data_IF_256340385149
#
_entry.id   IF_256340385149
#
_cell.length_a   1.000
_cell.length_b   1.000
_cell.length_c   1.000
_cell.angle_alpha   90.00
_cell.angle_beta   90.00
_cell.angle_gamma   90.00
#
_symmetry.space_group_name_H-M   'P 1'
#
loop_
_entity.id
_entity.type
_entity.pdbx_description
1 polymer ?
#
# COMPACT_ATOMS: atom_id res chain seq x y z
N UNK A 1 26.05 17.81 28.18
CA UNK A 1 24.93 16.96 28.29
C UNK A 1 23.80 17.45 27.38
N UNK A 2 23.48 16.25 26.82
CA UNK A 2 22.46 16.53 25.72
C UNK A 2 21.07 16.35 26.65
N UNK A 3 20.03 17.18 26.19
CA UNK A 3 18.90 17.20 26.56
C UNK A 3 18.53 16.32 26.76
N UNK A 4 18.01 15.81 28.22
CA UNK A 4 17.15 14.06 27.89
C UNK A 4 15.24 14.96 27.86
N UNK A 5 15.52 16.04 27.57
CA UNK A 5 13.97 16.07 27.88
C UNK A 5 13.96 16.74 26.13
N UNK A 6 12.92 16.47 25.61
CA UNK A 6 11.94 16.70 24.25
C UNK A 6 11.01 17.63 24.60
N UNK A 7 10.45 18.49 22.99
CA UNK A 7 8.67 19.29 22.95
C UNK A 7 8.34 17.50 22.56
N UNK A 8 9.11 16.90 21.65
CA UNK A 8 7.80 15.59 21.00
C UNK A 8 8.88 14.50 20.86
N UNK A 9 8.77 13.16 21.19
CA UNK A 9 9.29 11.66 20.72
C UNK A 9 8.73 11.27 20.33
N UNK A 10 9.37 10.61 18.48
CA UNK A 10 8.30 9.93 18.07
C UNK A 10 8.90 8.78 18.01
N UNK A 11 8.14 7.70 18.26
CA UNK A 11 8.83 5.89 18.29
C UNK A 11 8.59 5.44 16.79
N UNK A 12 9.08 5.03 15.92
CA UNK A 12 9.55 4.61 14.58
C UNK A 12 9.67 5.77 13.71
N UNK A 13 10.35 5.31 12.70
CA UNK A 13 10.76 6.21 11.35
C UNK A 13 10.20 5.29 10.40
N UNK A 14 9.30 4.93 9.74
CA UNK A 14 8.36 5.19 9.00
C UNK A 14 7.92 6.45 8.31
N UNK A 15 6.69 6.07 7.29
CA UNK A 15 7.03 7.03 6.62
C UNK A 15 5.66 8.38 7.55
N UNK A 16 5.13 8.00 8.48
CA UNK A 16 4.38 8.82 9.46
C UNK A 16 5.31 9.62 10.51
N UNK A 17 5.97 8.32 10.74
CA UNK A 17 6.96 8.85 11.58
C UNK A 17 8.46 9.85 11.76
N UNK A 18 8.57 9.75 10.63
CA UNK A 18 9.67 10.68 10.22
C UNK A 18 8.80 12.41 9.61
N UNK A 19 7.90 11.71 8.76
CA UNK A 19 7.64 12.79 8.47
C UNK A 19 6.78 14.10 9.45
N UNK A 20 6.06 13.16 10.49
CA UNK A 20 5.92 13.89 11.54
C UNK A 20 6.85 14.49 12.61
N UNK A 21 8.13 13.97 12.72
CA UNK A 21 9.08 14.47 13.21
C UNK A 21 9.71 15.66 12.63
N UNK A 22 9.96 15.74 11.44
CA UNK A 22 10.53 16.44 10.39
C UNK A 22 9.14 17.81 10.65
N UNK A 23 8.04 17.69 10.39
CA UNK A 23 7.03 18.76 10.51
C UNK A 23 7.15 19.48 11.33
N UNK A 24 7.18 18.55 13.12
CA UNK A 24 7.01 19.37 14.01
C UNK A 24 8.33 19.85 14.32
N UNK A 25 9.94 19.92 14.05
CA UNK A 25 10.89 20.71 13.89
C UNK A 25 10.89 21.53 13.44
N UNK A 26 10.31 21.97 11.86
CA UNK A 26 9.80 22.87 11.18
C UNK A 26 9.29 23.82 11.91
N UNK A 27 8.21 23.72 12.66
CA UNK A 27 7.18 24.46 13.48
C UNK A 27 7.69 24.09 14.90
N UNK A 28 9.52 24.29 15.22
CA UNK A 28 10.12 25.04 16.25
C UNK A 28 10.28 24.18 17.45
N UNK A 29 9.67 22.77 17.42
CA UNK A 29 9.47 21.54 18.49
C UNK A 29 11.36 21.18 18.72
N UNK A 30 11.67 21.16 19.80
CA UNK A 30 12.46 20.19 20.33
C UNK A 30 12.19 18.75 19.52
N UNK A 31 12.89 18.11 18.81
CA UNK A 31 12.31 16.65 18.46
C UNK A 31 13.37 15.26 18.39
N UNK A 32 12.73 14.52 19.28
CA UNK A 32 13.83 12.98 18.95
C UNK A 32 13.23 12.31 18.39
N UNK A 33 13.56 11.37 17.32
CA UNK A 33 12.60 10.19 17.27
C UNK A 33 13.44 8.65 17.06
N UNK A 34 13.13 7.98 17.45
CA UNK A 34 13.90 6.70 17.75
C UNK A 34 13.64 5.51 17.34
N UNK A 35 14.48 4.89 16.12
CA UNK A 35 14.32 3.47 15.05
C UNK A 35 15.00 2.57 15.81
N UNK A 36 14.47 1.50 15.56
CA UNK A 36 14.94 0.02 15.95
C UNK A 36 15.74 -0.60 15.00
N UNK A 37 15.40 -0.37 13.47
CA UNK A 37 16.22 -1.24 12.55
C UNK A 37 16.61 0.14 11.47
N UNK A 38 15.63 0.35 10.75
CA UNK A 38 15.99 1.69 9.12
C UNK A 38 15.17 2.90 9.32
N UNK A 39 15.82 3.81 8.98
CA UNK A 39 15.21 4.87 8.57
C UNK A 39 14.04 4.42 7.88
N UNK A 40 13.14 5.02 7.26
CA UNK A 40 12.05 4.39 6.21
C UNK A 40 10.97 3.87 6.72
N UNK A 41 11.15 2.71 7.40
CA UNK A 41 10.74 1.94 8.14
C UNK A 41 10.05 0.80 6.96
N UNK A 42 9.14 0.28 6.95
CA UNK A 42 8.50 -1.07 5.58
C UNK A 42 8.57 -0.38 4.21
N UNK A 43 8.12 0.71 4.53
CA UNK A 43 7.50 1.47 3.34
C UNK A 43 9.10 1.50 2.63
N UNK A 44 10.31 2.33 2.53
CA UNK A 44 11.61 2.22 2.26
C UNK A 44 12.29 1.28 2.18
N UNK A 45 11.79 0.16 2.65
CA UNK A 45 13.43 -0.90 3.14
C UNK A 45 12.61 -2.12 2.80
N UNK A 46 10.95 -2.34 3.11
CA UNK A 46 11.16 -3.86 2.91
C UNK A 46 8.77 -3.98 2.09
N UNK A 47 8.69 -3.13 1.72
CA UNK A 47 7.55 -2.60 0.75
C UNK A 47 7.24 -2.02 0.15
N UNK A 48 6.69 -0.66 -0.31
CA UNK A 48 6.69 0.62 -1.08
C UNK A 48 7.34 0.46 -2.60
N UNK A 49 8.86 1.20 -1.91
CA UNK A 49 9.85 1.06 -2.86
C UNK A 49 10.32 -0.07 -3.53
N UNK A 50 10.86 -1.09 -2.52
CA UNK A 50 11.68 -2.00 -3.37
C UNK A 50 10.67 -2.96 -4.04
N UNK A 51 9.43 -3.18 -4.08
CA UNK A 51 8.35 -3.76 -4.40
C UNK A 51 8.31 -3.30 -6.08
N UNK A 52 7.66 -1.79 -5.54
CA UNK A 52 7.73 -1.02 -6.98
C UNK A 52 8.98 -1.00 -8.03
N UNK A 53 10.17 -1.08 -7.18
CA UNK A 53 11.46 -1.33 -8.61
C UNK A 53 11.75 -2.45 -9.20
N UNK A 54 11.22 -3.83 -8.46
CA UNK A 54 11.55 -5.09 -8.65
C UNK A 54 9.95 -5.39 -10.05
N UNK A 55 8.73 -4.55 -9.54
CA UNK A 55 7.37 -4.21 -10.57
C UNK A 55 8.11 -3.67 -12.14
N UNK A 56 8.75 -2.49 -11.69
CA UNK A 56 9.36 -1.71 -12.97
C UNK A 56 10.13 -2.88 -13.60
N UNK A 57 11.20 -3.61 -13.35
CA UNK A 57 11.73 -4.32 -13.86
C UNK A 57 11.32 -5.52 -14.56
N UNK A 58 9.81 -6.12 -14.15
CA UNK A 58 8.87 -6.72 -14.44
C UNK A 58 8.24 -6.42 -16.00
N UNK A 59 7.87 -4.80 -16.01
CA UNK A 59 7.79 -4.36 -16.96
C UNK A 59 8.67 -4.23 -18.08
N UNK A 60 9.27 -3.78 -17.44
CA UNK A 60 10.46 -3.25 -18.58
C UNK A 60 11.04 -4.79 -19.43
N UNK A 61 10.76 -5.66 -18.59
CA UNK A 61 10.88 -6.98 -19.50
C UNK A 61 9.33 -7.49 -20.55
N UNK A 62 8.35 -7.38 -20.31
CA UNK A 62 7.42 -7.71 -20.47
C UNK A 62 7.49 -6.48 -21.40
N UNK A 63 7.75 -5.15 -21.79
CA UNK A 63 8.04 -4.85 -22.94
C UNK A 63 9.20 -4.96 -23.92
N UNK A 64 10.20 -5.76 -23.01
CA UNK A 64 11.05 -6.12 -24.21
C UNK A 64 10.70 -7.44 -24.81
N UNK A 65 9.92 -8.26 -24.23
CA UNK A 65 9.38 -9.62 -24.78
C UNK A 65 7.81 -9.17 -26.00
N UNK A 66 7.70 -8.07 -25.57
CA UNK A 66 6.44 -7.00 -27.07
C UNK A 66 7.01 -6.10 -27.87
N UNK A 67 8.77 -5.98 -27.83
CA UNK A 67 9.22 -5.48 -28.79
C UNK A 67 9.23 -5.19 -30.44
N UNK A 68 8.65 -6.18 -30.64
CA UNK A 68 8.09 -6.23 -32.16
C UNK A 68 6.72 -5.98 -32.52
N UNK A 69 6.20 -5.67 -31.60
CA UNK A 69 4.75 -4.55 -31.58
C UNK A 69 5.28 -3.16 -32.22
N UNK A 70 6.30 -3.07 -31.48
CA UNK A 70 7.04 -1.22 -31.51
C UNK A 70 7.68 -1.46 -32.97
N UNK A 71 8.18 -2.18 -34.05
CA UNK A 71 8.14 -2.80 -34.91
C UNK A 71 10.46 -2.32 -34.45
N UNK A 72 10.85 -3.32 -32.81
CA UNK A 72 12.13 -3.38 -32.81
C UNK A 72 12.31 -5.03 -32.55
N UNK A 73 13.92 -5.25 -32.92
CA UNK A 73 14.17 -7.00 -32.96
C UNK A 73 15.00 -6.98 -31.66
N UNK A 74 14.33 -7.54 -30.52
CA UNK A 74 14.91 -8.35 -29.52
C UNK A 74 15.36 -9.86 -29.71
N UNK A 75 15.91 -10.16 -29.17
CA UNK A 75 16.29 -11.72 -29.56
C UNK A 75 17.58 -12.09 -28.21
N UNK A 76 17.25 -12.98 -27.88
CA UNK A 76 17.25 -13.59 -26.28
C UNK A 76 17.20 -12.85 -25.15
N UNK A 77 16.13 -12.47 -25.00
CA UNK A 77 15.45 -11.93 -23.97
C UNK A 77 16.07 -12.10 -22.68
N UNK A 78 16.33 -12.13 -21.60
CA UNK A 78 16.70 -12.77 -20.11
C UNK A 78 16.79 -12.17 -18.79
N UNK A 79 16.71 -12.59 -18.02
CA UNK A 79 16.37 -11.82 -16.42
C UNK A 79 17.68 -12.05 -15.86
N UNK A 80 18.60 -11.77 -14.66
CA UNK A 80 19.20 -11.92 -13.58
C UNK A 80 18.46 -11.42 -12.54
N UNK A 81 17.92 -12.68 -11.91
CA UNK A 81 17.38 -12.15 -10.56
C UNK A 81 18.11 -11.17 -9.21
N UNK A 82 19.25 -11.53 -9.63
CA UNK A 82 20.15 -11.59 -8.68
C UNK A 82 20.43 -9.59 -8.62
N UNK A 83 20.74 -8.92 -10.27
CA UNK A 83 20.27 -7.94 -10.81
C UNK A 83 19.62 -7.11 -10.34
N UNK A 84 18.23 -7.92 -10.65
CA UNK A 84 17.28 -7.21 -10.25
C UNK A 84 16.61 -7.09 -8.77
N UNK A 85 17.55 -7.58 -7.83
CA UNK A 85 17.39 -7.77 -6.39
C UNK A 85 17.69 -6.90 -5.46
N UNK A 86 19.28 -6.55 -6.16
CA UNK A 86 20.43 -5.73 -6.42
C UNK A 86 19.96 -4.03 -6.29
N UNK A 87 19.44 -3.90 -7.72
CA UNK A 87 18.96 -2.88 -8.18
C UNK A 87 17.78 -2.20 -7.06
N UNK A 88 16.67 -3.24 -6.83
CA UNK A 88 15.98 -2.45 -5.66
C UNK A 88 16.44 -2.43 -4.26
N UNK A 89 17.50 -3.26 -3.78
CA UNK A 89 18.38 -2.80 -2.49
C UNK A 89 18.97 -1.54 -2.87
N UNK A 90 19.46 -0.95 -3.66
CA UNK A 90 20.13 -0.28 -3.95
C UNK A 90 19.42 1.25 -4.07
N UNK A 91 18.50 1.05 -4.26
CA UNK A 91 16.93 2.14 -4.27
C UNK A 91 16.52 2.45 -2.92
N UNK A 92 16.59 1.10 -2.29
CA UNK A 92 15.83 1.32 -0.68
C UNK A 92 17.26 2.18 -0.09
N UNK A 93 18.79 1.60 -0.11
CA UNK A 93 19.42 2.00 0.76
C UNK A 93 19.64 3.46 0.51
N UNK A 94 19.25 3.93 -1.10
CA UNK A 94 19.08 5.50 -1.29
C UNK A 94 18.47 6.47 -0.56
N UNK A 95 17.09 5.56 -0.52
CA UNK A 95 15.84 6.47 0.10
C UNK A 95 15.94 6.47 1.38
N UNK A 96 16.78 5.26 2.17
CA UNK A 96 16.96 5.38 3.59
C UNK A 96 18.16 6.35 4.42
N UNK A 97 19.43 6.46 3.32
CA UNK A 97 20.25 7.68 3.63
C UNK A 97 19.53 9.23 3.46
N UNK A 98 18.68 9.12 2.73
CA UNK A 98 17.82 10.23 2.25
C UNK A 98 17.14 10.84 3.72
N UNK A 99 16.42 9.87 4.12
CA UNK A 99 15.51 10.29 5.25
C UNK A 99 16.49 10.37 6.56
N UNK A 100 18.04 10.16 6.76
CA UNK A 100 18.89 10.46 7.55
C UNK A 100 19.25 11.88 7.40
N UNK A 101 19.46 12.23 5.87
CA UNK A 101 19.99 13.49 5.98
C UNK A 101 18.94 14.54 5.97
N UNK A 102 17.52 14.02 5.93
CA UNK A 102 16.13 15.14 6.24
C UNK A 102 16.06 15.62 7.31
N UNK A 103 16.12 14.16 8.27
CA UNK A 103 16.09 14.04 10.13
C UNK A 103 17.27 14.78 10.37
N UNK A 104 18.68 15.18 9.66
CA UNK A 104 19.45 15.68 10.18
C UNK A 104 19.59 17.52 10.04
N UNK A 105 19.29 17.39 8.62
CA UNK A 105 18.60 18.86 7.37
C UNK A 105 17.74 19.96 9.09
N UNK A 106 16.82 19.22 9.56
CA UNK A 106 15.45 19.38 10.24
C UNK A 106 16.26 19.59 11.63
N UNK A 107 17.33 19.20 12.15
CA UNK A 107 17.86 18.85 13.47
C UNK A 107 17.47 18.24 14.50
N UNK A 108 16.62 17.27 13.95
CA UNK A 108 15.72 16.01 14.72
C UNK A 108 17.15 15.45 15.39
N UNK A 109 16.80 14.97 16.54
CA UNK A 109 17.79 13.87 17.47
C UNK A 109 17.50 12.46 17.15
N UNK A 110 18.20 11.46 16.21
CA UNK A 110 17.94 10.32 16.38
C UNK A 110 18.47 9.18 17.42
N UNK A 111 17.83 8.57 17.98
CA UNK A 111 17.98 7.14 18.32
C UNK A 111 17.75 6.14 17.82
N UNK A 112 19.03 5.30 17.98
CA UNK A 112 19.10 3.98 17.39
C UNK A 112 19.12 3.01 18.94
N UNK A 113 17.84 2.25 18.24
CA UNK A 113 16.97 1.41 19.25
C UNK A 113 15.88 1.06 19.84
N UNK A 114 15.65 0.15 20.65
CA UNK A 114 14.22 -0.19 21.08
C UNK A 114 13.22 0.57 21.78
N UNK A 115 12.14 1.47 21.63
CA UNK A 115 11.79 2.77 22.71
C UNK A 115 10.66 1.55 23.22
N UNK A 116 10.28 2.14 24.47
CA UNK A 116 9.43 1.18 25.12
C UNK A 116 8.88 2.53 26.53
N UNK A 117 7.55 2.68 26.06
CA UNK A 117 6.62 3.72 27.79
C UNK A 117 7.06 3.37 29.21
N UNK A 118 7.46 4.30 29.39
CA UNK A 118 7.83 3.74 31.15
C UNK A 118 6.83 4.18 32.20
N UNK A 119 6.38 5.34 31.13
CA UNK A 119 5.15 5.96 31.85
C UNK A 119 4.42 7.34 30.64
N UNK A 120 3.41 7.99 31.15
CA UNK A 120 3.17 8.91 30.05
C UNK A 120 3.77 9.99 29.56
N UNK A 121 5.05 10.20 29.92
CA UNK A 121 5.92 11.25 29.56
C UNK A 121 7.67 10.55 29.63
N UNK A 122 7.73 9.31 30.01
CA UNK A 122 9.07 8.98 29.90
C UNK A 122 8.82 7.66 29.03
N UNK A 123 10.19 8.00 28.00
CA UNK A 123 10.55 6.91 26.87
C UNK A 123 11.59 6.15 27.09
N UNK A 124 11.93 4.69 28.07
CA UNK A 124 12.92 4.10 27.79
C UNK A 124 13.39 3.87 26.27
N UNK A 125 14.99 3.90 25.77
CA UNK A 125 15.50 3.22 24.71
C UNK A 125 16.40 2.51 25.51
N UNK A 126 16.56 1.33 24.47
CA UNK A 126 17.17 -0.29 24.98
C UNK A 126 18.37 -0.35 23.58
N UNK A 127 19.38 0.21 23.77
CA UNK A 127 20.44 -0.45 22.46
C UNK A 127 21.62 -0.92 23.31
N UNK A 128 21.99 -1.97 22.46
CA UNK A 128 23.17 -3.31 23.12
C UNK A 128 22.96 -3.32 24.38
N UNK A 129 21.64 -3.33 25.01
CA UNK A 129 21.74 -4.01 26.23
C UNK A 129 21.43 -2.97 27.12
N UNK A 130 21.84 -1.85 27.22
CA UNK A 130 22.07 -0.45 27.69
C UNK A 130 20.54 0.08 27.80
N UNK A 131 19.83 1.08 28.75
CA UNK A 131 18.94 1.89 28.66
C UNK A 131 19.15 2.91 28.89
N UNK A 132 18.61 3.94 28.17
CA UNK A 132 18.74 5.11 28.25
C UNK A 132 17.21 5.66 28.71
N UNK A 133 16.97 6.43 29.16
CA UNK A 133 15.77 7.68 29.28
C UNK A 133 15.37 8.86 29.33
N UNK A 134 14.35 8.83 28.07
CA UNK A 134 14.45 10.24 27.59
C UNK A 134 12.93 11.15 27.97
N UNK A 135 12.64 11.83 28.22
CA UNK A 135 11.23 12.49 28.57
C UNK A 135 10.56 13.50 27.46
N UNK A 136 9.47 13.67 27.48
CA UNK A 136 8.42 14.28 26.43
C UNK A 136 7.36 15.16 26.66
N UNK A 137 7.13 16.42 26.14
CA UNK A 137 5.88 16.72 26.49
C UNK A 137 4.45 16.04 25.62
N UNK A 138 4.64 15.24 24.50
CA UNK A 138 4.18 14.68 23.55
C UNK A 138 5.52 14.05 23.24
N UNK A 139 4.20 12.77 22.43
CA UNK A 139 4.48 11.54 22.11
C UNK A 139 3.90 10.75 21.05
N UNK A 140 4.38 10.43 19.76
CA UNK A 140 3.34 9.70 18.65
C UNK A 140 3.90 8.52 18.69
N UNK A 141 3.20 7.66 18.92
CA UNK A 141 3.33 5.91 18.59
C UNK A 141 3.61 5.86 16.82
N UNK A 142 4.53 5.30 16.10
CA UNK A 142 4.21 5.38 14.80
C UNK A 142 5.15 3.70 14.53
N UNK A 143 4.93 2.91 15.19
CA UNK A 143 5.68 1.65 15.20
C UNK A 143 4.85 0.99 14.12
N UNK A 144 4.43 1.16 13.40
CA UNK A 144 3.69 0.56 11.93
C UNK A 144 2.94 -1.00 12.35
N UNK A 145 3.38 -1.68 11.51
CA UNK A 145 2.81 -2.77 11.16
C UNK A 145 3.66 -4.23 10.82
N UNK A 146 3.25 -5.48 11.26
CA UNK A 146 4.10 -6.26 10.19
C UNK A 146 2.95 -7.86 9.86
N UNK A 147 3.61 -8.49 9.01
CA UNK A 147 2.92 -9.74 8.48
C UNK A 147 2.29 -10.53 9.34
N UNK A 148 0.93 -10.58 8.90
CA UNK A 148 0.01 -11.56 9.76
C UNK A 148 0.69 -12.97 9.28
N UNK A 149 1.12 -14.34 10.60
CA UNK A 149 1.16 -15.02 10.49
C UNK A 149 -0.29 -15.92 10.79
N UNK A 150 -0.42 -17.34 10.29
CA UNK A 150 -1.65 -17.68 10.55
C UNK A 150 -0.90 -18.92 11.13
N UNK A 151 -1.47 -20.06 12.37
CA UNK A 151 -1.01 -20.64 13.10
C UNK A 151 -0.88 -22.40 12.19
N UNK A 152 0.68 -22.65 12.20
CA UNK A 152 1.06 -23.71 11.10
C UNK A 152 1.16 -23.72 10.13
N UNK A 153 1.18 -22.45 9.27
CA UNK A 153 1.61 -21.50 7.98
C UNK A 153 2.68 -20.55 7.96
N UNK A 154 3.91 -20.47 9.11
CA UNK A 154 4.22 -19.55 9.96
C UNK A 154 5.70 -19.51 8.62
N UNK A 155 5.74 -18.42 8.20
CA UNK A 155 7.45 -18.13 7.37
C UNK A 155 8.40 -18.83 8.01
N UNK A 156 9.31 -19.73 7.15
CA UNK A 156 10.36 -19.93 7.46
C UNK A 156 11.99 -19.48 6.82
N UNK A 157 11.01 -18.48 6.03
CA UNK A 157 12.29 -17.88 5.06
C UNK A 157 12.77 -18.72 3.56
N UNK A 158 12.16 -19.63 3.65
CA UNK A 158 13.20 -21.07 2.66
C UNK A 158 12.13 -21.35 1.67
N UNK A 159 10.50 -21.79 2.63
CA UNK A 159 9.65 -22.54 1.66
C UNK A 159 8.28 -21.65 1.43
N UNK A 160 8.11 -20.97 2.79
CA UNK A 160 7.34 -20.08 2.95
C UNK A 160 7.32 -18.75 3.78
N UNK A 161 7.58 -17.84 2.38
CA UNK A 161 7.76 -16.52 2.38
C UNK A 161 6.74 -15.32 3.04
N UNK A 162 7.46 -14.08 4.04
CA UNK A 162 6.62 -13.20 3.80
C UNK A 162 6.88 -12.30 2.49
N UNK A 163 6.82 -10.81 2.59
CA UNK A 163 6.63 -10.10 2.08
C UNK A 163 8.31 -9.51 2.11
N UNK A 164 9.05 -9.76 3.09
CA UNK A 164 10.62 -9.98 3.01
C UNK A 164 11.50 -10.84 2.93
N UNK A 165 11.22 -11.61 2.66
CA UNK A 165 11.83 -13.07 2.11
C UNK A 165 11.09 -12.95 0.34
N UNK A 166 10.08 -12.51 -0.20
CA UNK A 166 9.64 -12.35 -1.26
C UNK A 166 10.14 -11.28 -1.96
N UNK A 167 10.91 -10.22 -1.33
CA UNK A 167 11.77 -9.35 -1.59
C UNK A 167 13.30 -9.25 -1.95
N UNK A 168 13.54 -10.37 -1.57
CA UNK A 168 14.86 -10.60 -1.60
C UNK A 168 15.04 -12.58 -1.47
N UNK A 169 14.43 -13.01 -2.64
CA UNK A 169 14.49 -14.33 -2.61
C UNK A 169 16.35 -14.96 -3.41
N UNK A 170 16.47 -16.27 -2.79
CA UNK A 170 17.76 -16.62 -3.24
C UNK A 170 17.84 -17.52 -4.34
N UNK A 171 16.65 -17.64 -5.11
CA UNK A 171 16.52 -18.54 -5.94
C UNK A 171 14.83 -17.68 -7.16
N UNK A 172 14.22 -18.20 -8.49
CA UNK A 172 13.16 -17.95 -8.87
C UNK A 172 12.41 -18.69 -9.09
N UNK A 173 11.27 -18.89 -8.05
CA UNK A 173 10.13 -19.99 -7.86
C UNK A 173 9.61 -20.60 -9.07
N UNK A 174 9.50 -21.89 -9.60
CA UNK A 174 9.24 -22.54 -10.77
C UNK A 174 7.55 -23.07 -10.34
N UNK A 175 6.91 -22.95 -9.03
CA UNK A 175 5.65 -23.39 -8.67
C UNK A 175 5.56 -22.50 -7.62
N UNK A 176 4.20 -21.15 -8.08
CA UNK A 176 4.23 -20.60 -6.53
C UNK A 176 2.79 -20.93 -6.39
N UNK A 177 3.03 -20.65 -4.73
CA UNK A 177 1.52 -20.01 -4.28
C UNK A 177 1.00 -18.72 -3.71
N UNK A 178 0.17 -18.19 -3.99
CA UNK A 178 -0.11 -17.04 -2.86
C UNK A 178 -1.05 -17.21 -2.17
N UNK A 179 -0.84 -16.64 -1.20
CA UNK A 179 -2.17 -16.85 -0.11
C UNK A 179 -2.79 -15.86 0.30
N UNK A 180 -3.57 -15.23 -0.06
CA UNK A 180 -4.57 -13.51 0.07
C UNK A 180 -4.27 -13.12 -1.59
N UNK A 181 -5.23 -11.98 -1.65
CA UNK A 181 -5.13 -11.61 -3.18
C UNK A 181 -5.36 -9.98 -2.77
N UNK A 182 -5.25 -9.67 -1.90
CA UNK A 182 -4.98 -8.26 -1.45
C UNK A 182 -4.13 -7.58 -2.70
N UNK A 183 -3.35 -6.30 -2.55
CA UNK A 183 -2.63 -5.62 -3.23
C UNK A 183 -0.77 -5.74 -3.10
N UNK A 184 -0.80 -6.82 -2.09
CA UNK A 184 0.50 -7.20 -1.93
C UNK A 184 0.76 -8.68 -2.21
N UNK A 185 -0.40 -9.27 -2.42
CA UNK A 185 -0.27 -10.58 -2.90
C UNK A 185 -0.78 -10.57 -4.70
N UNK A 186 -1.41 -10.00 -4.89
CA UNK A 186 -1.36 -9.71 -6.42
C UNK A 186 -0.35 -9.15 -7.33
N UNK A 187 0.65 -8.41 -6.68
CA UNK A 187 1.84 -7.24 -7.35
C UNK A 187 3.27 -8.28 -6.79
N UNK A 188 2.99 -9.23 -5.95
CA UNK A 188 4.26 -10.71 -5.92
C UNK A 188 4.04 -11.58 -6.93
N UNK A 189 2.08 -12.07 -7.02
CA UNK A 189 1.88 -12.99 -7.92
C UNK A 189 2.41 -12.53 -9.49
N UNK A 190 1.77 -11.44 -9.82
CA UNK A 190 2.18 -10.18 -11.40
C UNK A 190 3.78 -10.15 -11.62
N UNK A 191 4.36 -9.83 -10.46
CA UNK A 191 6.57 -10.10 -10.42
C UNK A 191 6.69 -11.48 -10.79
N UNK A 192 6.02 -12.30 -10.01
CA UNK A 192 6.78 -13.67 -10.25
C UNK A 192 6.33 -14.65 -11.44
N UNK A 193 5.37 -14.32 -11.78
CA UNK A 193 4.62 -15.01 -12.83
C UNK A 193 4.71 -14.43 -14.23
N UNK A 194 5.63 -12.94 -14.43
CA UNK A 194 5.89 -12.09 -15.46
C UNK A 194 7.38 -13.19 -15.57
N UNK A 195 8.32 -13.61 -14.80
CA UNK A 195 9.05 -13.80 -14.76
C UNK A 195 9.09 -15.89 -14.35
N UNK A 196 8.43 -16.15 -15.09
CA UNK A 196 7.69 -17.58 -15.54
C UNK A 196 7.39 -18.48 -14.51
N UNK A 197 7.17 -18.11 -12.76
CA UNK A 197 6.80 -18.48 -11.92
C UNK A 197 5.24 -19.03 -12.68
N UNK A 198 5.05 -20.41 -12.85
CA UNK A 198 3.49 -20.82 -12.47
C UNK A 198 2.77 -20.56 -11.03
N UNK A 199 2.00 -19.73 -11.51
CA UNK A 199 1.78 -18.87 -9.81
C UNK A 199 0.16 -19.15 -9.81
N UNK A 200 -0.54 -19.61 -8.38
CA UNK A 200 -1.39 -19.61 -8.09
C UNK A 200 -1.91 -18.92 -7.04
N UNK A 201 -2.93 -18.18 -6.71
CA UNK A 201 -3.59 -17.49 -6.15
C UNK A 201 -4.28 -18.12 -5.51
N UNK A 202 -4.65 -18.09 -4.21
CA UNK A 202 -5.52 -18.19 -3.06
C UNK A 202 -6.59 -17.50 -2.59
N UNK A 203 -8.04 -17.09 -2.77
CA UNK A 203 -8.64 -16.15 -1.93
C UNK A 203 -9.76 -16.94 -0.62
N UNK A 204 -9.62 -16.58 0.38
CA UNK A 204 -11.29 -16.96 1.12
C UNK A 204 -12.34 -16.30 0.34
N UNK A 205 -12.39 -14.97 0.39
CA UNK A 205 -13.43 -14.11 -0.39
C UNK A 205 -13.83 -14.92 -1.60
N UNK A 206 -14.86 -14.23 -2.16
CA UNK A 206 -15.63 -14.33 -3.60
C UNK A 206 -14.88 -14.10 -4.71
N UNK A 207 -14.09 -13.43 -4.75
CA UNK A 207 -13.59 -12.38 -5.42
C UNK A 207 -11.94 -11.92 -4.90
N UNK A 208 -10.96 -11.38 -6.07
CA UNK A 208 -9.71 -10.81 -5.70
C UNK A 208 -9.71 -9.76 -5.41
N UNK A 209 -8.60 -9.36 -4.75
CA UNK A 209 -9.09 -7.30 -4.65
C UNK A 209 -10.21 -7.19 -3.65
N UNK A 210 -10.59 -7.71 -3.15
CA UNK A 210 -12.05 -7.44 -2.46
C UNK A 210 -12.43 -6.08 -1.88
N UNK A 211 -11.53 -5.60 -2.07
CA UNK A 211 -11.72 -4.10 -1.51
C UNK A 211 -12.00 -3.01 -2.58
N UNK A 212 -11.54 -3.64 -3.89
CA UNK A 212 -11.75 -2.58 -5.03
C UNK A 212 -13.17 -2.73 -5.24
N UNK A 213 -14.07 -1.83 -6.41
CA UNK A 213 -14.73 -2.64 -7.27
C UNK A 213 -15.19 -3.34 -7.64
N UNK A 214 -16.47 -4.06 -7.90
CA UNK A 214 -16.58 -5.46 -8.38
C UNK A 214 -16.25 -5.89 -10.03
N UNK A 215 -16.46 -4.41 -10.47
CA UNK A 215 -15.90 -4.58 -11.88
C UNK A 215 -14.64 -4.16 -12.22
N UNK A 216 -13.81 -3.70 -11.63
CA UNK A 216 -11.98 -3.37 -11.44
C UNK A 216 -11.79 -5.10 -11.10
N UNK A 217 -12.03 -5.66 -9.88
CA UNK A 217 -11.62 -6.72 -9.36
C UNK A 217 -12.14 -7.69 -10.68
N UNK A 218 -13.25 -8.23 -11.29
CA UNK A 218 -13.50 -8.90 -12.53
C UNK A 218 -12.63 -8.59 -13.44
N UNK A 219 -12.22 -7.61 -14.06
CA UNK A 219 -11.61 -7.25 -15.41
C UNK A 219 -10.19 -8.13 -14.87
N UNK A 220 -9.69 -7.29 -13.57
CA UNK A 220 -8.39 -7.76 -13.07
C UNK A 220 -8.14 -9.54 -13.23
N UNK A 221 -8.80 -9.95 -12.57
CA UNK A 221 -9.51 -11.61 -12.71
C UNK A 221 -9.21 -11.71 -14.06
N UNK A 222 -9.66 -11.56 -14.67
CA UNK A 222 -9.04 -11.85 -16.61
C UNK A 222 -8.46 -11.85 -17.20
N UNK A 223 -7.53 -10.64 -16.30
CA UNK A 223 -6.46 -10.11 -17.55
C UNK A 223 -5.56 -10.80 -16.44
N UNK A 224 -5.23 -11.23 -15.15
CA UNK A 224 -4.66 -12.38 -14.47
C UNK A 224 -4.46 -13.73 -15.22
N UNK A 225 -5.38 -14.19 -15.49
CA UNK A 225 -5.89 -15.56 -15.58
C UNK A 225 -5.40 -15.39 -17.15
N UNK A 226 -5.61 -14.61 -17.90
CA UNK A 226 -4.99 -14.52 -19.39
C UNK A 226 -3.87 -14.50 -19.18
N UNK A 227 -3.17 -13.99 -18.57
CA UNK A 227 -1.44 -13.81 -18.20
C UNK A 227 -0.87 -15.46 -17.72
N UNK A 228 -1.85 -15.94 -17.08
CA UNK A 228 -1.42 -17.43 -17.04
C UNK A 228 -1.75 -17.96 -15.39
N UNK A 229 -1.85 -16.88 -14.84
CA UNK A 229 -1.74 -17.25 -13.59
C UNK A 229 -3.85 -18.08 -13.50
N UNK A 230 -3.21 -18.68 -12.28
CA UNK A 230 -4.49 -19.90 -11.66
C UNK A 230 -5.16 -19.02 -10.77
N UNK A 231 -6.39 -18.78 -10.18
CA UNK A 231 -7.38 -18.12 -9.34
C UNK A 231 -8.38 -19.19 -8.63
N UNK A 232 -7.79 -18.79 -7.36
CA UNK A 232 -9.19 -19.91 -6.66
C UNK A 232 -9.65 -18.97 -5.45
N UNK A 233 -10.82 -18.43 -5.81
CA UNK A 233 -11.89 -17.88 -4.94
C UNK A 233 -12.57 -18.39 -4.21
N UNK A 234 -13.34 -17.67 -3.22
CA UNK A 234 -14.28 -18.82 -2.21
C UNK A 234 -13.00 -20.18 -1.59
N UNK A 235 -11.67 -20.08 -1.96
CA UNK A 235 -11.06 -21.29 -1.02
C UNK A 235 -10.18 -20.99 -0.06
N UNK A 236 -9.92 -21.90 0.89
CA UNK A 236 -9.26 -21.19 1.81
C UNK A 236 -7.76 -22.79 1.61
N UNK A 237 -7.03 -21.88 2.68
CA UNK A 237 -5.30 -22.90 2.29
C UNK A 237 -5.66 -23.45 3.79
N UNK A 238 -5.74 -24.55 3.92
CA UNK A 238 -6.17 -25.35 5.22
C UNK A 238 -5.36 -26.13 5.94
N UNK A 239 -4.14 -25.95 5.20
CA UNK A 239 -2.44 -26.73 6.07
C UNK A 239 -1.68 -26.42 4.98
N UNK A 240 -0.31 -26.31 5.31
CA UNK A 240 0.91 -26.31 4.07
C UNK A 240 2.17 -27.21 4.97
N UNK A 241 2.31 -28.52 4.34
CA UNK A 241 2.81 -29.90 5.10
C UNK A 241 4.55 -29.51 3.96
N UNK A 242 5.04 -28.89 4.84
CA UNK A 242 6.57 -28.34 4.51
C UNK A 242 7.53 -29.96 3.88
N UNK A 243 7.86 -30.27 2.87
CA UNK A 243 9.12 -31.30 2.08
C UNK A 243 10.12 -30.89 2.59
N UNK A 244 11.47 -31.55 2.07
CA UNK A 244 13.22 -31.15 2.04
C UNK A 244 12.67 -29.78 1.24
N UNK A 245 12.18 -29.79 0.05
CA UNK A 245 12.01 -28.93 -1.36
C UNK A 245 11.11 -28.56 -1.95
N UNK A 246 9.99 -28.99 -1.44
CA UNK A 246 8.56 -27.97 -1.94
C UNK A 246 7.51 -27.95 -0.33
N UNK A 247 6.60 -27.64 -0.63
CA UNK A 247 5.34 -27.47 0.32
C UNK A 247 4.12 -28.17 -0.49
N UNK A 248 3.42 -28.79 0.01
CA UNK A 248 2.62 -29.42 -0.27
C UNK A 248 1.36 -28.84 0.55
N UNK A 249 0.04 -28.10 -0.12
CA UNK A 249 -0.69 -27.03 0.07
C UNK A 249 -2.39 -28.49 0.14
N UNK A 250 -2.63 -28.27 1.16
CA UNK A 250 -4.08 -29.00 1.05
C UNK A 250 -5.14 -27.19 0.56
N UNK A 251 -5.92 -27.34 -0.04
CA UNK A 251 -7.09 -25.92 -0.45
C UNK A 251 -8.41 -26.48 -0.75
N UNK A 252 -8.94 -26.32 -0.07
CA UNK A 252 -10.19 -26.58 0.16
C UNK A 252 -11.13 -25.24 -0.58
N UNK A 253 -12.06 -25.40 -1.37
CA UNK A 253 -13.04 -24.99 -2.15
C UNK A 253 -14.29 -25.37 -2.69
N UNK A 254 -15.19 -25.12 -1.89
CA UNK A 254 -16.56 -25.77 -1.75
C UNK A 254 -16.75 -27.05 -1.21
N UNK A 255 -15.88 -26.96 0.03
CA UNK A 255 -15.73 -28.41 0.53
C UNK A 255 -15.08 -29.66 -0.13
N UNK A 256 -14.52 -29.22 -0.99
CA UNK A 256 -13.79 -30.08 -1.79
C UNK A 256 -12.32 -29.70 -1.27
N UNK A 257 -11.44 -31.10 -1.07
CA UNK A 257 -10.24 -30.72 -0.69
C UNK A 257 -9.37 -31.26 -1.90
N UNK A 258 -8.61 -30.60 -2.12
CA UNK A 258 -7.03 -31.12 -3.38
C UNK A 258 -5.75 -30.42 -2.46
N UNK A 259 -4.82 -31.56 -2.94
CA UNK A 259 -3.48 -30.72 -2.82
C UNK A 259 -2.92 -31.17 -3.72
N UNK A 260 -2.50 -29.62 -3.60
CA UNK A 260 -1.11 -29.24 -4.76
C UNK A 260 0.06 -28.98 -4.31
N UNK A 261 1.68 -29.26 -5.27
CA UNK A 261 2.55 -29.18 -4.79
C UNK A 261 3.16 -27.88 -5.38
N UNK A 262 3.82 -27.31 -4.49
CA UNK A 262 4.52 -25.75 -4.73
C UNK A 262 6.30 -25.88 -4.46
N UNK A 263 6.97 -25.11 -4.90
CA UNK A 263 8.32 -25.18 -4.57
C UNK A 263 8.31 -24.07 -3.77
N UNK A 264 7.43 -22.99 -3.50
CA UNK A 264 7.25 -21.56 -2.83
C UNK A 264 6.25 -21.38 -2.19
N UNK A 265 5.92 -21.01 -1.14
CA UNK A 265 4.83 -19.97 -0.76
C UNK A 265 4.75 -18.61 -0.29
N UNK A 266 3.86 -17.50 -0.46
CA UNK A 266 4.05 -16.06 -0.29
C UNK A 266 2.98 -16.16 0.57
N UNK A 267 2.88 -15.84 1.73
CA UNK A 267 1.78 -15.56 2.92
C UNK A 267 1.29 -13.81 3.15
N UNK A 268 0.62 -13.87 2.07
CA UNK A 268 -0.20 -12.22 2.33
C UNK A 268 -1.62 -11.95 2.32
N UNK A 269 -2.09 -12.82 3.85
CA UNK A 269 -2.96 -13.26 4.71
C UNK A 269 -3.20 -11.60 5.20
N UNK A 270 -2.96 -9.97 5.09
CA UNK A 270 -2.71 -9.33 5.75
C UNK A 270 -1.31 -8.52 6.72
N UNK A 271 -1.73 -7.99 7.72
CA UNK A 271 -0.86 -7.38 8.41
C UNK A 271 -1.32 -7.05 9.93
N UNK A 272 -0.92 -6.95 11.05
CA UNK A 272 -0.75 -6.44 12.24
C UNK A 272 0.25 -5.43 13.05
N UNK A 273 -1.05 -5.02 13.79
CA UNK A 273 0.27 -3.65 14.50
C UNK A 273 1.12 -3.94 14.90
N UNK A 274 2.43 -3.34 15.27
CA UNK A 274 3.64 -3.55 16.55
C UNK A 274 3.04 -2.80 17.35
N UNK A 275 2.49 -3.44 18.27
CA UNK A 275 2.02 -3.36 19.71
C UNK A 275 3.05 -3.90 20.52
N UNK A 276 3.22 -4.72 21.05
CA UNK A 276 4.10 -5.21 21.94
C UNK A 276 5.37 -4.94 22.00
N UNK A 277 5.50 -5.03 23.02
CA UNK A 277 7.30 -4.49 24.15
C UNK A 277 7.07 -3.35 23.87
N UNK A 278 5.92 -2.19 23.92
CA UNK A 278 5.95 -0.72 24.05
C UNK A 278 5.21 -0.20 25.09
N UNK A 279 5.07 -0.82 25.86
CA UNK A 279 4.41 -0.65 27.20
C UNK A 279 3.20 0.08 27.25
N UNK A 280 2.22 0.00 26.63
CA UNK A 280 1.02 0.59 26.48
C UNK A 280 0.31 -0.20 27.39
N UNK A 281 -0.04 -1.18 28.23
CA UNK A 281 -0.92 -1.50 29.23
C UNK A 281 -0.71 -0.86 30.42
N UNK A 282 0.68 -0.83 30.38
CA UNK A 282 1.04 -0.22 31.63
C UNK A 282 0.79 0.87 31.91
N UNK A 283 0.78 2.23 30.39
CA UNK A 283 0.15 3.57 30.55
C UNK A 283 -1.50 3.48 30.60
N UNK A 284 -1.85 2.22 30.18
CA UNK A 284 -3.54 2.81 30.16
C UNK A 284 -3.73 2.41 28.56
N UNK A 285 -3.21 2.64 27.56
CA UNK A 285 -3.55 3.08 26.51
C UNK A 285 -4.24 1.75 25.47
N UNK A 286 -5.31 2.18 25.22
CA UNK A 286 -6.39 1.24 24.53
C UNK A 286 -5.57 1.00 23.07
N UNK A 287 -6.36 -0.83 22.88
CA UNK A 287 -6.02 -1.53 22.23
C UNK A 287 -7.26 -2.12 21.46
N UNK A 288 -7.59 -2.72 20.49
CA UNK A 288 -8.11 -3.69 19.62
C UNK A 288 -7.56 -3.75 18.74
N UNK A 289 -8.15 -4.91 18.10
CA UNK A 289 -7.38 -5.98 17.14
C UNK A 289 -6.29 -5.95 16.83
N UNK A 290 -5.57 -5.87 17.89
CA UNK A 290 -4.00 -5.48 17.52
C UNK A 290 -3.35 -4.13 16.73
N UNK A 291 -4.46 -3.24 17.22
CA UNK A 291 -4.04 -2.15 16.92
C UNK A 291 -4.57 -0.50 18.25
N UNK A 292 -3.84 0.25 18.04
CA UNK A 292 -4.04 1.37 19.05
C UNK A 292 -5.32 2.27 18.15
N UNK A 293 -6.32 2.53 19.62
CA UNK A 293 -7.33 2.69 19.01
C UNK A 293 -7.33 4.19 19.22
N UNK A 294 -7.90 5.25 18.31
CA UNK A 294 -7.28 6.77 17.93
C UNK A 294 -8.53 7.12 17.74
N UNK A 295 -8.79 8.42 17.90
CA UNK A 295 -10.05 9.61 17.45
C UNK A 295 -9.50 9.78 15.94
N UNK A 296 -10.28 10.34 14.79
CA UNK A 296 -10.06 11.33 14.08
C UNK A 296 -8.40 12.38 14.21
N UNK A 297 -8.44 12.67 15.00
CA UNK A 297 -7.13 13.67 15.14
C UNK A 297 -5.53 12.96 15.98
N UNK A 298 -6.13 11.62 15.50
CA UNK A 298 -4.80 10.56 16.32
C UNK A 298 -4.70 10.54 17.56
N UNK A 299 -5.33 10.98 18.19
CA UNK A 299 -5.38 10.88 19.81
C UNK A 299 -5.63 9.62 20.46
N UNK A 300 -4.96 9.19 21.03
CA UNK A 300 -5.34 7.91 22.09
C UNK A 300 -5.99 8.47 23.29
N UNK A 301 -6.70 7.85 24.02
CA UNK A 301 -7.23 7.62 25.48
C UNK A 301 -5.98 8.69 26.37
N UNK A 302 -4.65 8.39 25.85
CA UNK A 302 -4.07 9.33 26.95
C UNK A 302 -3.18 11.00 26.52
N UNK A 303 -3.97 11.47 27.18
CA UNK A 303 -3.21 12.94 26.63
C UNK A 303 -1.82 12.85 26.71
N UNK A 304 -1.29 13.81 25.65
CA UNK A 304 -0.30 13.90 25.15
C UNK A 304 0.18 12.72 24.18
N UNK A 305 -0.07 11.56 23.98
CA UNK A 305 -0.15 10.18 23.34
C UNK A 305 -0.84 10.70 22.22
N UNK A 306 -0.38 9.98 20.95
CA UNK A 306 -0.86 9.98 19.39
C UNK A 306 -0.16 9.22 19.11
N UNK A 307 -1.30 7.95 18.32
CA UNK A 307 -0.80 7.23 17.23
C UNK A 307 -1.47 7.21 15.98
N UNK A 308 -0.09 7.21 14.90
CA UNK A 308 -0.18 6.78 13.85
C UNK A 308 -0.13 6.09 12.59
N UNK A 309 -0.44 5.69 11.23
CA UNK A 309 0.04 4.72 10.72
C UNK A 309 -1.04 3.65 10.31
N UNK A 310 0.22 2.23 9.92
CA UNK A 310 -0.28 1.16 10.03
C UNK A 310 -0.46 0.97 11.52
N UNK A 311 -0.02 1.45 12.66
CA UNK A 311 -0.36 0.94 13.90
C UNK A 311 -1.91 1.03 14.59
N UNK A 312 -2.72 2.19 14.03
CA UNK A 312 -3.88 2.22 14.04
C UNK A 312 -5.21 1.32 13.17
N UNK A 313 -3.72 0.87 12.43
CA UNK A 313 -5.26 0.09 11.38
C UNK A 313 -5.68 0.81 9.76
N UNK A 314 -6.85 -0.14 9.51
CA UNK A 314 -6.85 -0.13 7.99
C UNK A 314 -7.56 1.86 7.55
N UNK A 315 -7.32 2.24 6.20
CA UNK A 315 -6.19 1.44 5.17
C UNK A 315 -5.17 1.87 5.54
N UNK A 316 -4.06 0.93 5.51
CA UNK A 316 -2.22 0.88 5.73
C UNK A 316 -1.47 1.31 4.76
N UNK A 317 -1.47 2.68 4.56
CA UNK A 317 -1.02 3.34 3.32
C UNK A 317 -0.45 4.05 3.81
N UNK A 318 1.23 3.99 3.48
CA UNK A 318 2.39 5.43 3.53
C UNK A 318 2.11 6.68 3.88
N UNK A 319 1.06 6.76 2.62
CA UNK A 319 0.50 8.78 2.06
C UNK A 319 -0.49 9.10 3.23
N UNK A 320 -1.25 8.34 3.72
CA UNK A 320 -2.35 8.08 4.80
C UNK A 320 -1.09 8.46 6.34
N UNK A 321 -0.05 7.64 6.57
CA UNK A 321 0.45 7.70 7.70
C UNK A 321 1.32 9.17 7.73
N UNK A 322 1.33 9.64 6.65
CA UNK A 322 2.21 11.00 6.38
C UNK A 322 1.43 12.15 7.12
N UNK A 323 0.34 12.34 5.96
CA UNK A 323 -0.90 12.87 6.28
C UNK A 323 -1.15 13.23 7.95
N UNK A 324 -1.09 11.75 8.62
CA UNK A 324 -1.99 11.74 10.09
C UNK A 324 -0.14 12.05 10.67
N UNK A 325 1.11 12.14 10.57
CA UNK A 325 2.02 12.44 11.44
C UNK A 325 2.32 13.97 11.13
N UNK A 326 1.72 14.60 9.57
CA UNK A 326 1.82 16.36 9.49
C UNK A 326 0.29 16.86 10.37
N UNK A 327 -1.13 16.19 10.57
CA UNK A 327 -1.89 16.65 11.58
C UNK A 327 -1.68 16.73 12.99
N UNK A 328 -1.25 15.25 13.35
CA UNK A 328 -0.91 15.33 14.59
C UNK A 328 0.62 16.58 15.24
N UNK A 329 1.49 17.00 14.70
CA UNK A 329 2.62 17.53 14.28
C UNK A 329 1.83 18.81 14.18
N UNK A 330 1.17 19.40 13.55
CA UNK A 330 0.56 20.48 13.58
C UNK A 330 -0.53 21.23 14.83
N UNK A 331 -1.06 20.15 15.16
CA UNK A 331 -1.73 19.82 16.71
C UNK A 331 -1.65 20.21 17.66
N UNK A 332 -0.48 19.66 17.83
CA UNK A 332 0.23 19.79 18.88
C UNK A 332 1.11 21.46 19.32
N UNK A 333 1.38 21.79 17.66
CA UNK A 333 1.56 23.32 17.92
C UNK A 333 0.62 24.49 18.02
N UNK A 334 -0.98 24.06 18.33
CA UNK A 334 -1.44 24.32 18.73
C UNK A 334 -2.46 25.15 16.78
N UNK A 335 -1.88 24.94 15.91
CA UNK A 335 -3.01 24.93 14.87
C UNK A 335 -4.18 24.29 14.45
N UNK A 336 -5.15 25.04 13.59
CA UNK A 336 -6.51 24.37 13.74
C UNK A 336 -5.98 23.47 12.54
N UNK A 337 -6.27 22.28 12.63
CA UNK A 337 -6.43 21.21 11.66
C UNK A 337 -7.79 20.30 11.11
N UNK A 338 -7.48 19.96 10.31
CA UNK A 338 -8.90 19.07 9.63
C UNK A 338 -8.63 17.79 9.29
N UNK A 339 -9.76 16.78 10.15
CA UNK A 339 -9.66 15.46 10.13
C UNK A 339 -9.02 14.75 8.30
N UNK A 340 -8.59 14.28 8.37
CA UNK A 340 -8.03 13.47 6.97
C UNK A 340 -9.58 12.24 6.79
N UNK A 341 -10.27 13.08 5.90
CA UNK A 341 -11.47 12.33 4.95
C UNK A 341 -10.76 10.94 4.60
N UNK A 342 -11.46 9.99 5.43
CA UNK A 342 -10.79 8.58 4.91
C UNK A 342 -11.74 8.23 3.46
N UNK A 343 -12.47 9.16 2.61
CA UNK A 343 -12.86 8.68 1.43
C UNK A 343 -12.24 9.09 0.41
N UNK A 344 -11.22 10.22 0.58
CA UNK A 344 -10.50 10.64 -0.07
C UNK A 344 -9.27 10.30 0.09
N UNK A 345 -8.75 8.85 0.45
CA UNK A 345 -7.52 8.38 0.82
C UNK A 345 -7.37 7.37 -0.52
N UNK A 346 -7.05 7.56 -1.34
CA UNK A 346 -6.34 7.02 -2.74
C UNK A 346 -5.96 5.22 -2.35
N UNK A 347 -6.48 4.55 -3.00
CA UNK A 347 -5.65 2.94 -2.81
C UNK A 347 -4.65 2.96 -4.54
N UNK A 348 -3.77 2.25 -4.14
CA UNK A 348 -2.69 1.93 -5.51
C UNK A 348 -2.72 0.63 -6.11
N UNK A 349 -2.49 -0.08 -6.65
CA UNK A 349 -1.82 -1.45 -6.72
C UNK A 349 -0.71 -1.77 -7.95
N UNK A 350 0.04 -2.12 -7.87
CA UNK A 350 1.11 -1.71 -9.26
C UNK A 350 1.33 -3.09 -9.95
N UNK A 351 0.11 -4.24 -9.47
CA UNK A 351 0.36 -5.01 -10.93
C UNK A 351 0.21 -4.54 -12.48
N UNK A 352 0.47 -5.66 -12.85
CA UNK A 352 0.25 -5.69 -14.12
C UNK A 352 -1.02 -6.10 -15.26
N UNK A 353 -2.40 -5.30 -15.50
CA UNK A 353 -2.61 -3.97 -15.02
C UNK A 353 -2.56 -3.08 -13.93
N UNK A 354 -1.73 -2.16 -13.54
CA UNK A 354 -2.06 -1.15 -12.52
C UNK A 354 -3.65 -1.13 -12.22
N UNK A 355 -3.83 -0.98 -11.08
CA UNK A 355 -4.98 -0.44 -10.08
C UNK A 355 -4.89 0.46 -9.62
N UNK A 356 -6.44 1.41 -9.93
CA UNK A 356 -6.28 3.07 -8.74
C UNK A 356 -7.37 2.92 -8.40
N UNK A 357 -8.22 3.38 -7.17
CA UNK A 357 -9.00 3.81 -6.58
C UNK A 357 -9.34 4.91 -5.83
N UNK A 358 -10.19 5.33 -5.47
CA UNK A 358 -10.80 6.57 -4.40
C UNK A 358 -12.25 6.45 -3.85
N UNK A 359 -12.47 6.80 -2.81
CA UNK A 359 -14.03 7.19 -2.73
C UNK A 359 -15.10 5.59 -2.66
N UNK A 360 -16.27 5.90 -2.63
CA UNK A 360 -17.17 4.58 -2.64
C UNK A 360 -16.96 4.19 -3.93
N UNK A 361 -17.14 2.92 -3.67
CA UNK A 361 -17.48 1.62 -4.84
C UNK A 361 -18.84 1.91 -5.28
N UNK A 362 -19.36 1.75 -6.45
CA UNK A 362 -20.45 1.62 -6.78
C UNK A 362 -21.49 0.76 -5.56
N UNK A 363 -21.10 -0.47 -5.26
CA UNK A 363 -22.34 -1.32 -4.38
C UNK A 363 -21.62 -0.29 -2.97
N UNK A 364 -21.48 0.43 -2.21
CA UNK A 364 -21.14 0.85 -1.27
C UNK A 364 -21.85 2.03 -1.14
N UNK A 365 -22.23 3.05 -2.77
CA UNK A 365 -22.31 4.06 -2.55
C UNK A 365 -24.01 3.44 -2.60
N UNK A 366 -24.84 3.05 -3.24
CA UNK A 366 -25.72 2.38 -3.26
C UNK A 366 -26.32 1.88 -1.48
N UNK A 367 -25.66 1.09 -0.80
CA UNK A 367 -25.59 0.74 0.23
C UNK A 367 -26.07 1.73 1.16
N UNK A 368 -25.10 2.95 1.21
CA UNK A 368 -24.97 4.26 1.49
C UNK A 368 -26.16 4.97 1.21
N UNK A 369 -27.44 5.17 0.25
CA UNK A 369 -28.30 5.16 -0.14
C UNK A 369 -28.48 6.57 -1.16
N UNK A 370 -27.26 6.60 -1.70
CA UNK A 370 -27.37 7.20 -2.71
C UNK A 370 -27.93 7.00 -3.85
N UNK A 371 -27.82 8.02 -4.78
CA UNK A 371 -28.89 7.95 -6.02
C UNK A 371 -27.61 8.27 -7.04
N UNK A 372 -27.07 7.04 -7.69
CA UNK A 372 -26.02 7.35 -8.36
C UNK A 372 -25.78 7.26 -9.68
N UNK A 373 -25.43 7.94 -10.60
CA UNK A 373 -24.82 7.90 -11.84
C UNK A 373 -23.35 7.57 -12.12
N UNK A 374 -23.19 6.48 -13.35
CA UNK A 374 -21.76 5.72 -13.31
C UNK A 374 -21.72 6.06 -14.45
N UNK A 375 -20.31 6.41 -14.87
CA UNK A 375 -19.88 6.77 -15.99
C UNK A 375 -18.65 5.78 -16.54
N UNK A 376 -18.47 4.51 -17.69
CA UNK A 376 -17.12 3.98 -17.66
C UNK A 376 -17.08 4.82 -19.39
N UNK A 377 -15.21 4.86 -19.31
CA UNK A 377 -14.46 4.63 -20.70
C UNK A 377 -13.17 3.81 -20.74
N UNK A 378 -13.50 2.71 -21.70
CA UNK A 378 -12.66 1.85 -21.58
C UNK A 378 -11.26 2.57 -22.46
N UNK A 379 -10.26 1.77 -22.03
CA UNK A 379 -8.83 2.28 -22.50
C UNK A 379 -8.61 1.91 -23.99
N UNK A 380 -9.52 1.10 -24.65
CA UNK A 380 -9.51 0.47 -26.20
C UNK A 380 -10.18 2.03 -27.01
N UNK A 381 -11.06 3.13 -26.44
CA UNK A 381 -11.63 3.86 -27.23
C UNK A 381 -10.52 5.05 -26.85
N UNK A 382 -9.26 5.43 -26.15
CA UNK A 382 -8.42 6.10 -26.45
C UNK A 382 -7.22 6.15 -27.03
N UNK A 383 -7.00 7.19 -27.93
CA UNK A 383 -5.95 7.11 -28.75
C UNK A 383 -4.52 6.75 -28.48
N UNK A 384 -3.86 7.60 -27.07
CA UNK A 384 -2.94 7.54 -25.86
C UNK A 384 -2.83 6.33 -25.93
N UNK A 385 -3.73 5.35 -25.13
CA UNK A 385 -3.61 3.93 -24.76
C UNK A 385 -3.36 3.07 -26.26
N UNK A 386 -3.69 3.56 -27.08
CA UNK A 386 -4.06 2.48 -28.91
C UNK A 386 -2.47 2.90 -28.99
N UNK A 387 -1.94 3.95 -28.90
CA UNK A 387 -0.47 4.35 -29.26
C UNK A 387 0.65 4.10 -28.75
N UNK A 388 0.40 3.28 -27.18
CA UNK A 388 1.28 2.42 -26.01
C UNK A 388 0.97 1.37 -26.45
N UNK A 389 -0.11 0.54 -27.26
CA UNK A 389 -0.33 -0.52 -26.83
C UNK A 389 -0.97 -1.22 -26.20
N UNK A 390 -1.59 -0.21 -24.74
CA UNK A 390 -1.86 -0.59 -23.45
C UNK A 390 -3.30 -0.47 -23.68
N UNK A 391 -4.59 -0.93 -24.01
CA UNK A 391 -5.46 -1.35 -24.71
C UNK A 391 -6.87 -1.37 -23.29
N UNK A 392 -5.77 -2.75 -22.20
CA UNK A 392 -7.02 -3.20 -21.45
C UNK A 392 -7.12 -2.33 -20.57
N UNK A 393 -8.24 -2.37 -20.00
CA UNK A 393 -9.19 -1.37 -19.08
C UNK A 393 -9.76 -0.54 -19.39
N UNK A 394 -10.20 0.19 -18.02
CA UNK A 394 -11.34 0.95 -18.03
C UNK A 394 -11.25 1.97 -16.93
N UNK A 395 -11.74 3.43 -16.98
CA UNK A 395 -11.90 4.24 -15.77
C UNK A 395 -13.44 4.43 -15.70
N UNK A 396 -14.05 4.31 -14.64
CA UNK A 396 -14.76 4.29 -13.61
C UNK A 396 -15.14 5.07 -13.09
N UNK A 397 -15.78 6.40 -13.10
CA UNK A 397 -16.55 7.14 -12.45
C UNK A 397 -18.17 7.16 -11.49
N UNK A 398 -18.65 7.47 -10.48
CA UNK A 398 -19.11 7.29 -9.69
C UNK A 398 -19.93 9.08 -9.13
N UNK A 399 -21.04 9.19 -9.21
CA UNK A 399 -21.60 10.52 -9.19
C UNK A 399 -22.97 10.66 -8.26
N UNK A 400 -23.24 11.36 -6.93
CA UNK A 400 -24.59 11.16 -6.24
C UNK A 400 -25.75 12.14 -7.73
N UNK A 401 -26.22 11.73 -8.32
CA UNK A 401 -27.70 11.77 -9.11
C UNK A 401 -28.30 13.56 -8.10
N UNK A 402 -28.66 13.98 -7.15
CA UNK A 402 -29.25 14.16 -6.37
C UNK A 402 -28.31 16.25 -6.49
N UNK A 403 -26.69 15.70 -5.97
CA UNK A 403 -25.88 17.07 -5.89
C UNK A 403 -24.85 17.32 -7.08
N UNK A 404 -24.45 16.04 -7.95
CA UNK A 404 -23.68 16.06 -8.93
C UNK A 404 -22.30 15.84 -8.37
N UNK A 405 -22.06 15.46 -6.76
CA UNK A 405 -21.18 15.25 -6.30
C UNK A 405 -20.18 14.13 -7.19
N UNK A 406 -18.74 14.47 -7.30
CA UNK A 406 -17.99 13.07 -7.08
C UNK A 406 -18.03 12.15 -5.82
N UNK A 407 -18.44 10.79 -6.19
CA UNK A 407 -18.66 10.07 -5.46
C UNK A 407 -17.27 8.94 -4.55
N UNK A 408 -16.75 8.35 -6.22
CA UNK A 408 -15.72 7.39 -6.03
C UNK A 408 -15.01 7.70 -7.74
N UNK A 409 -14.08 7.15 -7.78
CA UNK A 409 -13.50 7.15 -9.32
C UNK A 409 -12.70 5.67 -8.90
N UNK A 410 -12.45 4.77 -9.96
CA UNK A 410 -11.81 3.00 -9.98
C UNK A 410 -11.39 2.81 -11.35
N UNK A 411 -10.15 2.83 -11.23
CA UNK A 411 -9.66 2.52 -12.86
C UNK A 411 -8.42 0.85 -12.66
N UNK A 412 -8.27 0.58 -13.89
CA UNK A 412 -7.74 -0.48 -14.27
C UNK A 412 -6.77 -0.07 -15.40
N UNK A 413 -5.73 -0.48 -15.54
CA UNK A 413 -5.26 -0.42 -16.99
C UNK A 413 -3.45 0.30 -16.64
N UNK A 414 -2.81 0.94 -18.01
CA UNK A 414 -1.64 1.79 -17.81
C UNK A 414 -1.48 2.70 -17.27
N UNK A 415 -0.65 3.11 -16.49
CA UNK A 415 -0.51 4.31 -15.32
C UNK A 415 -2.12 5.13 -14.42
N UNK A 416 -2.78 4.19 -14.39
CA UNK A 416 -3.87 4.62 -13.71
C UNK A 416 -3.16 4.69 -11.73
N UNK A 417 -2.57 4.33 -11.40
CA UNK A 417 -2.12 4.85 -10.18
C UNK A 417 -1.25 6.39 -10.22
N UNK A 418 -0.78 6.70 -11.35
CA UNK A 418 -0.81 8.57 -11.41
C UNK A 418 -2.03 9.17 -11.88
N UNK A 419 -2.76 8.83 -12.51
CA UNK A 419 -3.80 9.25 -12.87
C UNK A 419 -5.07 9.45 -12.08
N UNK A 420 -4.95 8.75 -10.89
CA UNK A 420 -6.09 8.94 -9.45
C UNK A 420 -5.71 10.08 -8.67
N UNK A 421 -5.01 10.39 -8.83
CA UNK A 421 -5.00 11.83 -7.90
C UNK A 421 -5.55 13.06 -9.04
N UNK A 422 -5.92 13.22 -9.91
CA UNK A 422 -6.68 13.94 -10.29
C UNK A 422 -8.37 14.19 -9.99
N UNK A 423 -8.86 13.04 -9.77
CA UNK A 423 -9.75 12.64 -8.94
C UNK A 423 -10.07 12.79 -7.10
N UNK A 424 -8.40 12.38 -6.91
CA UNK A 424 -8.29 13.02 -5.22
C UNK A 424 -8.20 14.68 -5.55
N UNK A 425 -7.78 15.10 -5.95
CA UNK A 425 -8.05 16.28 -5.91
C UNK A 425 -9.52 17.31 -5.82
N UNK A 426 -10.53 16.66 -6.74
CA UNK A 426 -11.53 16.57 -7.30
C UNK A 426 -12.63 16.34 -6.20
N UNK A 427 -12.03 15.30 -5.27
CA UNK A 427 -12.72 15.16 -4.27
C UNK A 427 -12.80 16.07 -2.62
N UNK A 428 -11.12 16.18 -2.78
CA UNK A 428 -11.22 17.52 -1.41
C UNK A 428 -11.33 18.72 -1.52
N UNK A 429 -11.80 19.37 -3.11
CA UNK A 429 -12.36 20.33 -3.75
C UNK A 429 -13.56 20.20 -3.57
N UNK A 430 -14.44 19.23 -3.35
CA UNK A 430 -16.18 19.58 -3.31
C UNK A 430 -16.46 19.24 -5.00
N UNK A 431 -15.67 18.64 -5.84
CA UNK A 431 -16.19 18.95 -7.31
C UNK A 431 -17.16 17.99 -7.88
N UNK A 432 -18.08 18.97 -8.67
CA UNK A 432 -19.19 18.24 -9.09
C UNK A 432 -19.33 17.66 -10.58
N UNK A 433 -19.84 16.88 -11.59
CA UNK A 433 -19.44 16.89 -12.45
C UNK A 433 -19.21 17.95 -13.77
N UNK A 434 -20.22 19.13 -13.35
CA UNK A 434 -20.09 20.28 -14.56
C UNK A 434 -18.38 20.67 -14.13
N UNK A 435 -17.94 20.73 -13.25
CA UNK A 435 -16.80 21.00 -13.10
C UNK A 435 -15.60 20.23 -13.83
N UNK A 436 -16.03 19.19 -13.55
CA UNK A 436 -15.34 18.20 -14.64
C UNK A 436 -15.36 17.85 -15.68
N UNK A 437 -16.63 18.41 -16.80
CA UNK A 437 -17.22 18.23 -17.88
C UNK A 437 -16.47 19.81 -18.74
N UNK A 438 -16.37 20.23 -17.87
CA UNK A 438 -15.46 21.61 -18.26
C UNK A 438 -14.30 22.38 -18.09
N UNK A 439 -13.60 21.06 -17.28
CA UNK A 439 -12.17 21.08 -17.32
C UNK A 439 -11.65 20.23 -18.71
N UNK A 440 -10.58 21.35 -19.43
CA UNK A 440 -10.10 21.03 -20.31
C UNK A 440 -8.50 20.20 -20.07
N UNK A 441 -9.00 18.63 -20.61
CA UNK A 441 -8.03 17.75 -20.56
C UNK A 441 -6.76 17.88 -21.69
N UNK A 442 -5.56 17.38 -21.50
CA UNK A 442 -4.22 17.82 -22.42
C UNK A 442 -4.82 16.64 -23.55
N UNK A 443 -4.34 17.48 -25.05
CA UNK A 443 -4.44 15.13 -26.18
C UNK A 443 -3.13 15.42 -26.24
N UNK A 444 -2.26 14.50 -27.36
CA UNK A 444 -3.12 13.10 -26.36
C UNK A 444 -2.68 12.96 -25.29
N UNK A 445 -3.41 12.57 -23.97
CA UNK A 445 -3.48 11.76 -22.79
C UNK A 445 -4.25 10.15 -22.12
N UNK A 446 -3.87 9.98 -21.82
CA UNK A 446 -4.75 8.99 -21.11
C UNK A 446 -5.30 10.05 -20.28
N UNK A 447 -5.18 10.95 -19.32
CA UNK A 447 -5.95 11.56 -18.46
C UNK A 447 -7.28 11.95 -19.90
N UNK A 448 -7.76 12.29 -21.08
CA UNK A 448 -9.00 12.08 -21.68
C UNK A 448 -9.81 11.01 -21.13
N UNK A 449 -9.45 9.97 -20.53
CA UNK A 449 -10.61 8.71 -20.31
C UNK A 449 -11.02 8.90 -18.81
N UNK A 450 -10.34 9.92 -18.16
CA UNK A 450 -11.38 10.71 -16.76
C UNK A 450 -12.78 11.58 -17.82
N UNK A 451 -12.31 12.44 -18.47
CA UNK A 451 -13.17 13.08 -18.98
C UNK A 451 -14.44 12.50 -19.72
N UNK A 452 -13.95 11.58 -20.56
CA UNK A 452 -15.09 10.83 -21.37
C UNK A 452 -16.29 9.76 -20.10
N UNK A 453 -15.20 9.34 -19.03
CA UNK A 453 -15.82 8.97 -17.80
C UNK A 453 -17.04 9.39 -17.21
N UNK A 454 -16.69 10.56 -17.19
CA UNK A 454 -17.70 11.52 -16.39
C UNK A 454 -18.95 12.02 -17.51
N UNK A 455 -18.24 12.14 -18.92
CA UNK A 455 -19.14 12.43 -20.06
C UNK A 455 -19.53 11.45 -20.22
N UNK A 456 -19.86 10.02 -19.93
CA UNK A 456 -20.94 8.84 -19.94
C UNK A 456 -21.54 8.70 -19.08
N UNK A 457 -21.32 9.09 -17.83
CA UNK A 457 -22.16 9.38 -16.72
C UNK A 457 -23.62 10.04 -17.17
N UNK A 458 -23.35 11.18 -17.98
CA UNK A 458 -24.41 11.95 -17.92
C UNK A 458 -24.93 11.57 -19.69
N UNK A 459 -24.58 10.65 -20.37
CA UNK A 459 -24.99 10.35 -22.05
C UNK A 459 -24.47 11.28 -22.64
N UNK A 460 -23.53 11.72 -22.37
CA UNK A 460 -22.61 12.69 -23.29
C UNK A 460 -21.07 12.57 -24.03
N UNK A 461 -21.11 10.92 -23.81
CA UNK A 461 -19.45 10.66 -24.10
C UNK A 461 -19.87 10.31 -25.76
N UNK A 462 -18.60 10.93 -26.34
CA UNK A 462 -17.88 11.23 -27.53
C UNK A 462 -17.44 9.91 -28.18
N UNK A 463 -16.46 9.66 -27.74
CA UNK A 463 -15.65 8.97 -28.00
C UNK A 463 -15.75 6.97 -28.28
N UNK A 464 -16.62 6.75 -27.47
CA UNK A 464 -16.88 5.20 -27.26
C UNK A 464 -18.69 5.57 -27.52
#
# INVERSE_FOLDING_TARGET
MASNFFDLVVLGAGPGGYVAAIRASQLGLNVAIIEREHLGGICLNWGCIPTKAMLRSAEVFHLAERAREFGLSAENISFDLSKIIARSRKISGQLNQGVGHLLKKNKVTVFSGEAKLVDISTVSITMEGKNTHITATNIILATGARARELPGMEADGNLVWTYKHALNPSKMPKKLLVIGSGAIGVEFASFYNTFGAKTTVVEVLDRILPVEDEEVSSIASAQFTKQGMTLKTGAKVQKLDRKKDRVVATIECNSVKEELEFDTVISAVGIIGNIEGLGLEQVGIETKANHVVTNEYCETNIAGIYAIGDLTGAPWLAHKASHEGTLVAEKITGRIVQPINPNAIPGCTYSYPQIASVGLTEAQAQKDGYKIKVGKFPFKGNGKAIALGEQDGFIKTIFDADSGQLLGAHMIGAEVTELIQGYVIGQVLETTEEDLIHTVFPHPTLSEMMHESVLDAYGRVIHY
#
